data_IF_171843578750
#
_entry.id   IF_171843578750
#
_cell.length_a   1.000
_cell.length_b   1.000
_cell.length_c   1.000
_cell.angle_alpha   90.00
_cell.angle_beta   90.00
_cell.angle_gamma   90.00
#
_symmetry.space_group_name_H-M   'P 1'
#
loop_
_entity.id
_entity.type
_entity.pdbx_description
1 polymer ?
#
# COMPACT_ATOMS: atom_id res chain seq x y z
N UNK A 1 -10.44 16.59 21.11
CA UNK A 1 -9.80 15.42 21.39
C UNK A 1 -8.90 15.05 20.02
N UNK A 2 -7.74 15.32 20.03
CA UNK A 2 -6.39 15.05 18.39
C UNK A 2 -6.02 13.81 18.75
N UNK A 3 -6.80 12.93 18.06
CA UNK A 3 -6.56 11.43 17.88
C UNK A 3 -4.94 11.91 16.87
N UNK A 4 -3.73 11.45 17.19
CA UNK A 4 -2.61 11.72 16.70
C UNK A 4 -2.42 9.72 16.08
N UNK A 5 -3.07 9.51 15.62
CA UNK A 5 -2.91 8.18 14.22
C UNK A 5 -0.91 8.22 14.20
N UNK A 6 -0.32 7.80 15.62
CA UNK A 6 0.87 7.32 14.43
C UNK A 6 1.08 6.39 13.43
N UNK A 7 1.67 6.54 13.26
CA UNK A 7 1.48 5.24 11.57
C UNK A 7 2.41 4.56 12.27
N UNK A 8 2.51 3.72 12.64
CA UNK A 8 4.01 2.42 13.00
C UNK A 8 4.16 1.81 11.76
N UNK A 9 5.79 2.35 11.91
CA UNK A 9 6.39 1.68 10.33
C UNK A 9 6.48 0.03 10.79
N UNK A 10 5.83 -1.21 9.79
CA UNK A 10 6.21 -2.00 9.81
C UNK A 10 8.15 -2.18 10.42
N UNK A 11 8.23 -3.23 11.12
CA UNK A 11 9.36 -3.82 11.83
C UNK A 11 10.35 -4.16 10.58
N UNK A 12 11.51 -4.50 10.61
CA UNK A 12 12.01 -4.84 9.61
C UNK A 12 12.77 -6.36 9.30
N UNK A 13 12.42 -6.72 10.51
CA UNK A 13 12.33 -8.63 10.56
C UNK A 13 10.50 -8.98 9.98
N UNK A 14 9.81 -7.99 9.61
CA UNK A 14 8.60 -7.92 9.46
C UNK A 14 8.28 -8.20 7.95
N UNK A 15 9.06 -6.79 6.85
CA UNK A 15 9.13 -6.71 6.08
C UNK A 15 10.38 -7.79 5.09
N UNK A 16 11.23 -8.69 6.04
CA UNK A 16 12.20 -9.33 5.53
C UNK A 16 11.34 -10.64 5.36
N UNK A 17 10.58 -10.88 6.48
CA UNK A 17 9.38 -12.31 6.39
C UNK A 17 8.93 -11.98 4.74
N UNK A 18 7.84 -11.23 4.90
CA UNK A 18 6.93 -11.01 3.72
C UNK A 18 7.67 -11.36 2.59
N UNK A 19 8.89 -10.58 2.37
CA UNK A 19 9.32 -10.52 1.12
C UNK A 19 10.21 -12.16 0.41
N UNK A 20 10.46 -12.74 1.97
CA UNK A 20 10.85 -14.21 1.87
C UNK A 20 9.80 -15.28 1.23
N UNK A 21 8.57 -14.86 2.14
CA UNK A 21 7.11 -15.45 1.85
C UNK A 21 6.47 -15.63 0.40
N UNK A 22 6.91 -14.36 -0.06
CA UNK A 22 6.19 -14.15 -1.20
C UNK A 22 7.34 -14.83 -2.47
N UNK A 23 8.59 -14.76 -2.25
CA UNK A 23 9.73 -15.46 -2.52
C UNK A 23 9.76 -16.78 -2.68
N UNK A 24 9.28 -17.75 -2.03
CA UNK A 24 9.30 -18.54 -1.84
C UNK A 24 7.64 -19.51 -2.20
N UNK A 25 6.56 -18.70 -2.19
CA UNK A 25 5.64 -18.93 -3.02
C UNK A 25 5.82 -18.93 -4.42
N UNK A 26 6.08 -18.03 -4.98
CA UNK A 26 6.60 -17.60 -6.25
C UNK A 26 6.92 -18.58 -6.80
N UNK A 27 8.01 -18.90 -6.10
CA UNK A 27 9.33 -20.27 -6.46
C UNK A 27 8.36 -21.34 -6.93
N UNK A 28 7.44 -21.76 -5.74
CA UNK A 28 6.73 -22.85 -5.46
C UNK A 28 5.54 -23.16 -6.64
N UNK A 29 5.12 -21.59 -7.10
CA UNK A 29 4.32 -21.60 -8.40
C UNK A 29 4.66 -22.24 -9.54
N UNK A 30 6.21 -21.81 -9.82
CA UNK A 30 6.64 -21.81 -10.70
C UNK A 30 7.58 -23.30 -10.93
N UNK A 31 7.60 -23.56 -9.72
CA UNK A 31 8.16 -25.46 -9.73
C UNK A 31 6.80 -26.05 -10.34
N UNK A 32 6.06 -25.49 -9.41
CA UNK A 32 4.06 -26.19 -9.97
C UNK A 32 3.97 -26.36 -11.22
N UNK A 33 4.54 -25.45 -11.99
CA UNK A 33 3.74 -25.18 -13.15
C UNK A 33 4.69 -26.26 -14.14
N UNK A 34 6.06 -26.33 -13.85
CA UNK A 34 7.52 -26.90 -14.94
C UNK A 34 6.91 -28.27 -14.73
N UNK A 35 6.19 -28.88 -12.97
CA UNK A 35 6.47 -30.66 -12.70
C UNK A 35 5.22 -30.75 -13.56
N UNK A 36 4.34 -30.10 -13.72
CA UNK A 36 2.53 -30.64 -14.27
C UNK A 36 3.02 -30.90 -16.06
N UNK A 37 2.21 -32.28 -16.06
CA UNK A 37 2.59 -32.88 -17.57
C UNK A 37 1.80 -31.89 -18.53
N UNK A 38 2.14 -31.10 -18.65
CA UNK A 38 1.20 -30.00 -19.84
C UNK A 38 2.31 -29.73 -21.40
N UNK A 39 1.79 -29.83 -21.88
CA UNK A 39 2.30 -28.94 -23.41
C UNK A 39 3.32 -27.37 -23.02
N UNK A 40 3.62 -27.41 -24.28
CA UNK A 40 5.03 -26.06 -23.58
C UNK A 40 3.94 -25.04 -23.74
N UNK A 41 2.80 -24.77 -24.85
CA UNK A 41 1.66 -23.98 -25.27
C UNK A 41 0.75 -23.55 -23.98
N UNK A 42 0.28 -24.72 -22.86
CA UNK A 42 -0.74 -24.70 -22.07
C UNK A 42 0.33 -23.99 -20.52
N UNK A 43 1.85 -24.77 -20.85
CA UNK A 43 2.87 -24.13 -20.04
C UNK A 43 3.11 -22.50 -19.33
N UNK A 44 3.32 -22.40 -21.03
CA UNK A 44 3.50 -21.05 -21.49
C UNK A 44 2.32 -20.05 -21.00
N UNK A 45 1.06 -20.28 -21.45
CA UNK A 45 0.17 -19.65 -21.08
C UNK A 45 -0.16 -19.49 -19.41
N UNK A 46 0.39 -20.29 -18.22
CA UNK A 46 0.21 -20.50 -17.10
C UNK A 46 1.61 -19.49 -16.54
N UNK A 47 2.55 -19.59 -16.97
CA UNK A 47 3.81 -18.59 -17.06
C UNK A 47 3.07 -17.36 -17.18
N UNK A 48 2.62 -16.83 -18.04
CA UNK A 48 2.24 -15.65 -18.76
C UNK A 48 1.33 -14.82 -17.48
N UNK A 49 0.28 -15.86 -17.20
CA UNK A 49 -0.65 -15.39 -16.37
C UNK A 49 -0.34 -15.30 -15.09
N UNK A 50 0.96 -16.13 -14.19
CA UNK A 50 1.45 -16.00 -13.48
C UNK A 50 2.10 -14.55 -13.33
N UNK A 51 2.95 -14.33 -14.14
CA UNK A 51 3.50 -12.78 -14.26
C UNK A 51 3.16 -11.62 -14.42
N UNK A 52 1.64 -12.12 -14.87
CA UNK A 52 1.02 -10.68 -15.22
C UNK A 52 -0.20 -10.46 -13.51
N UNK A 53 -0.36 -11.61 -13.40
CA UNK A 53 -1.54 -11.29 -12.12
C UNK A 53 -0.03 -10.92 -10.66
N UNK A 54 0.92 -11.49 -10.61
CA UNK A 54 2.05 -10.82 -10.00
C UNK A 54 1.95 -9.14 -10.14
N UNK A 55 2.41 -8.87 -11.31
CA UNK A 55 2.58 -7.50 -11.73
C UNK A 55 1.29 -6.81 -11.29
N UNK A 56 -0.28 -7.08 -11.91
CA UNK A 56 -1.43 -6.26 -11.60
C UNK A 56 -1.49 -6.18 -10.19
N UNK A 57 -1.23 -7.29 -9.49
CA UNK A 57 -1.17 -7.51 -7.70
C UNK A 57 -0.77 -6.22 -7.11
N UNK A 58 0.81 -6.13 -7.71
CA UNK A 58 1.85 -5.25 -6.92
C UNK A 58 1.38 -3.80 -7.68
N UNK A 59 1.07 -3.59 -8.96
CA UNK A 59 0.16 -2.08 -8.94
C UNK A 59 -1.19 -1.70 -8.21
N UNK A 60 -2.30 -2.69 -8.19
CA UNK A 60 -2.88 -2.31 -7.14
C UNK A 60 -2.93 -2.41 -5.88
N UNK A 61 -1.85 -2.82 -5.40
CA UNK A 61 -1.26 -2.58 -4.09
C UNK A 61 -0.53 -1.05 -3.98
N UNK A 62 -0.03 -0.49 -4.55
CA UNK A 62 0.72 0.43 -4.78
C UNK A 62 -0.80 1.37 -4.81
N UNK A 63 -1.29 1.49 -5.53
CA UNK A 63 -2.38 2.29 -6.00
C UNK A 63 -3.83 2.21 -4.15
N UNK A 64 -3.98 0.93 -3.57
CA UNK A 64 -4.50 1.14 -2.58
C UNK A 64 -3.47 2.03 -1.24
N UNK A 65 -2.24 1.81 -1.22
CA UNK A 65 -1.34 2.49 -0.38
C UNK A 65 -1.31 3.54 -0.86
N UNK A 66 -1.53 4.57 -2.29
CA UNK A 66 -1.53 5.93 -2.46
C UNK A 66 -2.82 6.47 -2.33
N UNK A 67 -3.68 5.70 -1.99
CA UNK A 67 -5.40 6.25 -1.84
C UNK A 67 -4.95 6.42 -0.11
N UNK A 68 -4.26 5.83 0.35
CA UNK A 68 -4.12 5.17 1.95
C UNK A 68 -3.40 7.05 2.59
N UNK A 69 -1.98 6.80 1.50
CA UNK A 69 -1.46 8.70 1.80
C UNK A 69 -2.10 9.55 1.41
N UNK A 70 -2.96 9.57 -0.01
CA UNK A 70 -3.87 10.97 0.02
C UNK A 70 -4.73 10.87 1.03
N UNK A 71 -5.33 10.24 1.62
CA UNK A 71 -6.49 10.18 2.71
C UNK A 71 -5.64 11.09 3.90
N UNK A 72 -5.07 10.53 4.02
CA UNK A 72 -3.87 10.87 5.42
C UNK A 72 -3.51 12.08 5.33
N UNK A 73 -3.10 12.82 4.12
CA UNK A 73 -2.60 14.02 3.89
C UNK A 73 -3.67 15.09 3.25
N UNK A 74 -4.95 14.74 3.27
CA UNK A 74 -6.01 15.60 2.75
C UNK A 74 -6.15 16.18 4.42
N UNK A 75 -6.52 14.93 4.77
CA UNK A 75 -6.86 16.07 6.92
C UNK A 75 -6.06 16.30 7.03
N UNK A 76 -4.87 16.14 7.28
CA UNK A 76 -3.91 17.06 7.93
C UNK A 76 -3.82 18.64 7.77
N UNK A 77 -3.83 18.60 6.15
CA UNK A 77 -4.40 19.77 5.32
C UNK A 77 -5.41 20.54 5.50
N UNK A 78 -6.48 19.86 5.76
CA UNK A 78 -7.90 20.50 6.42
C UNK A 78 -8.12 20.84 7.48
N UNK A 79 -7.07 20.00 8.62
CA UNK A 79 -6.89 20.18 10.18
C UNK A 79 -6.18 21.80 10.35
N UNK A 80 -5.04 21.98 9.26
CA UNK A 80 -4.13 23.04 8.90
C UNK A 80 -4.92 24.46 8.65
N UNK A 81 -5.70 24.19 7.93
CA UNK A 81 -6.41 25.36 7.34
C UNK A 81 -7.66 25.54 8.38
N UNK A 82 -8.57 24.72 8.67
CA UNK A 82 -9.15 25.19 10.04
C UNK A 82 -8.65 25.92 11.26
N UNK A 83 -7.61 25.30 11.92
CA UNK A 83 -6.68 26.30 12.67
C UNK A 83 -6.14 27.35 11.96
N UNK A 84 -6.15 27.66 10.80
CA UNK A 84 -5.55 28.67 10.18
C UNK A 84 -6.85 29.96 10.55
N UNK A 85 -7.94 29.40 10.14
CA UNK A 85 -9.29 30.06 9.91
C UNK A 85 -9.58 30.38 11.41
N UNK A 86 -9.28 29.75 12.11
CA UNK A 86 -9.77 30.01 13.60
C UNK A 86 -8.97 30.87 14.30
N UNK A 87 -7.76 30.77 14.27
CA UNK A 87 -6.29 31.77 14.60
C UNK A 87 -7.09 32.95 13.35
N UNK A 88 -7.22 33.02 12.45
CA UNK A 88 -7.74 34.57 11.43
C UNK A 88 -8.71 35.24 12.40
N UNK A 89 -9.92 33.94 12.63
CA UNK A 89 -10.61 34.91 13.01
C UNK A 89 -11.03 34.94 14.82
N UNK A 90 -10.05 35.05 15.53
CA UNK A 90 -10.31 35.22 17.17
C UNK A 90 -11.03 36.19 17.01
N UNK A 91 -12.27 36.11 17.84
CA UNK A 91 -13.05 37.62 18.21
C UNK A 91 -12.87 37.65 19.61
N UNK A 92 -11.84 37.44 20.34
CA UNK A 92 -11.58 37.71 21.49
C UNK A 92 -10.31 39.10 21.77
N UNK A 93 -9.54 39.26 20.16
CA UNK A 93 -9.00 40.33 20.01
C UNK A 93 -9.17 41.70 19.64
N UNK A 94 -10.52 41.80 19.93
CA UNK A 94 -11.25 43.11 19.01
C UNK A 94 -11.43 43.85 20.20
N UNK A 95 -11.34 43.58 21.46
CA UNK A 95 -11.83 44.35 22.97
C UNK A 95 -10.76 44.16 23.58
N UNK A 96 -9.91 45.22 22.95
CA UNK A 96 -9.00 45.86 23.96
C UNK A 96 -8.48 47.55 23.55
#
# INVERSE_FOLDING_TARGET
>A
MSTTTTRTKASAAYVAQASLAFGISFVGIGIGIYALPLDVWQRGFLAMSMLFLVTSTFTLAKVVRDQHEAATINGRIDQARMEKLLSEHDPFNSVA
#
